data_IF_958981868384
#
_entry.id   IF_958981868384
#
_cell.length_a   1.000
_cell.length_b   1.000
_cell.length_c   1.000
_cell.angle_alpha   90.00
_cell.angle_beta   90.00
_cell.angle_gamma   90.00
#
_symmetry.space_group_name_H-M   'P 1'
#
loop_
_entity.id
_entity.type
_entity.pdbx_description
1 polymer ?
#
# COMPACT_ATOMS: atom_id res chain seq x y z
N UNK A 1 -5.98 1.13 22.94
CA UNK A 1 -6.06 0.26 21.56
C UNK A 1 -5.78 1.44 20.40
N UNK A 2 -6.21 2.41 19.83
CA UNK A 2 -6.11 3.20 18.87
C UNK A 2 -4.75 3.49 19.11
N UNK A 3 -3.70 3.89 20.61
CA UNK A 3 -2.46 4.14 20.16
C UNK A 3 -1.38 2.89 19.43
N UNK A 4 -1.99 2.01 19.47
CA UNK A 4 -1.41 0.14 19.53
C UNK A 4 -1.33 0.51 17.57
N UNK A 5 -2.68 0.47 17.40
CA UNK A 5 -4.01 0.21 15.92
C UNK A 5 -3.30 1.13 14.98
N UNK A 6 -3.11 2.32 15.43
CA UNK A 6 -2.68 3.88 14.40
C UNK A 6 -1.46 3.63 13.87
N UNK A 7 -0.17 3.31 14.79
CA UNK A 7 1.10 3.03 14.35
C UNK A 7 1.13 1.73 13.56
N UNK A 8 0.27 0.61 13.62
CA UNK A 8 0.65 -1.03 13.17
C UNK A 8 -0.24 -0.10 11.67
N UNK A 9 -1.27 0.42 11.85
CA UNK A 9 -2.04 0.49 10.57
C UNK A 9 -1.19 1.37 9.43
N UNK A 10 -0.72 2.53 10.03
CA UNK A 10 0.49 3.11 9.31
C UNK A 10 1.73 2.17 8.93
N UNK A 11 2.70 1.91 9.66
CA UNK A 11 3.59 0.49 9.27
C UNK A 11 3.13 -0.65 8.05
N UNK A 12 1.63 -0.78 8.37
CA UNK A 12 1.45 -1.78 7.42
C UNK A 12 1.18 -1.34 5.93
N UNK A 13 0.41 -0.23 5.99
CA UNK A 13 0.12 0.50 4.74
C UNK A 13 1.74 1.07 3.79
N UNK A 14 2.84 1.46 4.84
CA UNK A 14 4.28 1.85 4.15
C UNK A 14 5.09 0.87 3.93
N UNK A 15 4.36 -0.82 4.14
CA UNK A 15 5.15 -1.88 3.70
C UNK A 15 5.16 -1.53 1.90
N UNK A 16 6.30 -1.55 1.52
CA UNK A 16 6.38 -1.79 -0.06
C UNK A 16 6.22 -2.79 -0.92
N UNK A 17 5.06 -3.52 -0.61
CA UNK A 17 5.01 -5.22 -0.82
C UNK A 17 5.21 -5.48 -2.31
N UNK A 18 4.40 -4.09 -3.10
CA UNK A 18 4.57 -4.44 -4.69
C UNK A 18 5.80 -4.19 -5.59
N UNK A 19 6.41 -2.96 -4.61
CA UNK A 19 8.23 -2.79 -4.97
C UNK A 19 8.91 -4.16 -4.94
N UNK A 20 8.81 -4.95 -3.46
CA UNK A 20 9.64 -6.41 -3.54
C UNK A 20 9.06 -7.18 -4.37
N UNK A 21 7.68 -7.04 -4.69
CA UNK A 21 7.11 -8.00 -5.48
C UNK A 21 7.91 -7.69 -6.85
N UNK A 22 7.92 -6.70 -7.59
CA UNK A 22 8.35 -6.49 -8.79
C UNK A 22 9.93 -6.49 -9.09
N UNK A 23 10.58 -5.96 -7.87
CA UNK A 23 11.99 -6.64 -7.48
C UNK A 23 12.82 -8.10 -7.96
N UNK A 24 11.91 -8.39 -7.09
CA UNK A 24 11.90 -10.02 -6.96
C UNK A 24 12.11 -10.60 -8.75
N UNK A 25 11.81 -9.55 -9.64
CA UNK A 25 11.33 -9.95 -11.28
C UNK A 25 12.31 -9.62 -11.95
N UNK A 26 13.74 -8.85 -11.70
CA UNK A 26 14.52 -7.90 -11.90
C UNK A 26 14.14 -6.80 -12.43
N UNK A 27 12.87 -5.87 -12.28
CA UNK A 27 12.49 -4.91 -12.28
C UNK A 27 12.53 -3.96 -11.36
N UNK A 28 13.63 -2.53 -11.23
CA UNK A 28 13.42 -2.23 -10.44
C UNK A 28 12.14 -1.05 -10.90
N UNK A 29 10.76 -0.46 -10.38
CA UNK A 29 9.86 0.13 -10.42
C UNK A 29 10.60 1.94 -10.23
N UNK A 30 11.34 2.21 -9.53
CA UNK A 30 12.16 3.15 -9.60
C UNK A 30 12.98 3.77 -10.76
N UNK A 31 13.01 2.67 -11.79
CA UNK A 31 13.59 3.63 -12.96
C UNK A 31 12.75 3.37 -14.14
N UNK A 32 11.68 2.94 -13.71
CA UNK A 32 9.96 2.66 -14.51
C UNK A 32 9.11 3.85 -14.58
N UNK A 33 9.55 4.34 -13.73
CA UNK A 33 8.46 6.19 -13.87
C UNK A 33 8.85 6.80 -12.67
N UNK A 34 9.11 7.60 -12.73
CA UNK A 34 9.47 8.95 -11.95
C UNK A 34 8.44 9.73 -11.11
N UNK A 35 6.92 9.23 -11.69
CA UNK A 35 5.82 10.30 -11.49
C UNK A 35 4.41 9.26 -11.12
N UNK A 36 4.23 8.17 -12.08
CA UNK A 36 2.88 7.25 -11.33
C UNK A 36 3.49 5.78 -12.42
N UNK A 37 3.52 4.98 -11.72
CA UNK A 37 3.69 3.73 -12.39
C UNK A 37 1.82 3.38 -12.96
N UNK A 38 0.88 3.92 -14.01
CA UNK A 38 -0.19 3.54 -14.57
C UNK A 38 0.01 2.08 -14.52
N UNK A 39 -1.86 1.65 -14.20
CA UNK A 39 -1.86 0.56 -14.45
C UNK A 39 -1.20 -0.52 -15.91
N UNK A 40 -1.28 0.49 -17.35
CA UNK A 40 -1.09 -0.09 -18.60
C UNK A 40 0.39 -0.14 -18.56
N UNK A 41 1.18 0.90 -17.88
CA UNK A 41 2.51 0.67 -18.04
C UNK A 41 2.63 -0.55 -16.78
N UNK A 42 2.31 -0.86 -15.58
CA UNK A 42 2.41 -2.17 -15.22
C UNK A 42 2.25 -3.32 -15.53
N UNK A 43 1.02 -3.76 -16.90
CA UNK A 43 0.58 -4.59 -17.40
C UNK A 43 1.78 -4.95 -18.53
N UNK A 44 2.14 -3.80 -19.05
CA UNK A 44 3.11 -4.08 -20.12
C UNK A 44 4.40 -4.37 -19.36
N UNK A 45 4.96 -3.75 -18.20
CA UNK A 45 6.74 -4.07 -18.03
C UNK A 45 6.01 -5.22 -16.66
N UNK A 46 5.43 -5.87 -15.88
CA UNK A 46 5.24 -6.66 -15.09
C UNK A 46 4.69 -7.98 -15.42
N UNK A 47 3.30 -7.54 -16.14
CA UNK A 47 2.62 -8.52 -16.84
C UNK A 47 1.09 -8.40 -15.85
N UNK A 48 0.22 -9.45 -16.34
CA UNK A 48 -0.77 -9.24 -15.57
C UNK A 48 -1.21 -9.53 -14.25
N UNK A 49 -0.42 -11.08 -14.15
CA UNK A 49 -0.15 -11.58 -13.13
C UNK A 49 0.30 -10.67 -11.70
N UNK A 50 1.54 -10.05 -11.96
CA UNK A 50 2.27 -9.38 -11.06
C UNK A 50 1.41 -8.23 -10.91
N UNK A 51 0.55 -7.44 -11.52
CA UNK A 51 0.00 -6.19 -11.59
C UNK A 51 -1.14 -6.33 -10.73
N UNK A 52 -1.66 -7.40 -10.78
CA UNK A 52 -3.45 -8.13 -9.96
C UNK A 52 -2.89 -8.35 -8.86
N UNK A 53 -1.37 -9.01 -8.59
CA UNK A 53 -0.82 -9.68 -7.08
C UNK A 53 -0.09 -7.99 -6.41
N UNK A 54 0.43 -7.54 -7.04
CA UNK A 54 0.60 -6.11 -6.89
C UNK A 54 -0.58 -5.48 -5.78
N UNK A 55 -1.73 -5.50 -6.84
CA UNK A 55 -3.05 -4.57 -6.39
C UNK A 55 -3.80 -5.12 -5.23
N UNK A 56 -3.71 -6.58 -5.28
CA UNK A 56 -4.30 -7.66 -4.18
C UNK A 56 -3.68 -7.55 -3.50
N UNK A 57 -2.49 -7.00 -2.87
CA UNK A 57 -1.57 -6.93 -1.71
C UNK A 57 -2.17 -5.67 -1.38
N UNK A 58 -1.65 -4.64 -1.92
CA UNK A 58 -2.61 -2.96 -1.75
C UNK A 58 -3.53 -3.12 -1.27
N UNK A 59 -4.58 -3.99 -2.07
CA UNK A 59 -6.12 -3.69 -1.07
C UNK A 59 -5.79 -4.68 0.26
N UNK A 60 -5.17 -5.78 0.46
CA UNK A 60 -5.12 -6.39 1.52
C UNK A 60 -4.66 -5.15 2.78
N UNK A 61 -4.03 -4.69 2.51
CA UNK A 61 -3.25 -3.67 3.40
C UNK A 61 -4.28 -2.86 3.97
N UNK A 62 -5.19 -2.60 3.36
CA UNK A 62 -6.30 -1.34 3.07
C UNK A 62 -7.26 -2.32 4.40
N UNK A 63 -7.55 -2.94 3.82
CA UNK A 63 -8.91 -4.09 4.01
C UNK A 63 -8.37 -4.38 5.68
N UNK A 64 -7.30 -4.65 6.02
CA UNK A 64 -6.80 -5.91 7.30
C UNK A 64 -7.21 -5.09 8.63
N UNK A 65 -6.66 -3.65 8.64
CA UNK A 65 -6.82 -2.69 9.72
C UNK A 65 -8.09 -2.08 10.03
N UNK A 66 -8.58 -2.26 9.26
CA UNK A 66 -10.40 -2.31 9.52
C UNK A 66 -11.02 -3.32 9.54
N UNK A 67 -11.00 -4.05 9.31
CA UNK A 67 -11.54 -5.37 9.27
C UNK A 67 -10.99 -6.26 11.14
N UNK A 68 -9.74 -6.00 11.38
CA UNK A 68 -8.94 -6.06 12.61
C UNK A 68 -10.15 -4.89 13.38
N UNK A 69 -9.83 -3.72 13.33
CA UNK A 69 -10.82 -2.79 14.06
C UNK A 69 -11.92 -2.83 14.67
N UNK A 70 -12.82 -3.52 13.29
CA UNK A 70 -14.36 -3.81 13.23
C UNK A 70 -14.59 -4.81 14.14
N UNK A 71 -13.76 -6.14 14.35
CA UNK A 71 -13.44 -7.28 14.96
C UNK A 71 -13.69 -6.85 16.40
N UNK A 72 -12.70 -5.70 16.72
CA UNK A 72 -12.50 -5.45 18.20
C UNK A 72 -13.61 -4.01 18.50
N UNK A 73 -14.46 -4.17 17.95
CA UNK A 73 -15.83 -3.29 18.25
C UNK A 73 -15.81 -1.78 18.22
N UNK A 74 -14.86 -1.43 17.16
CA UNK A 74 -14.04 0.40 17.06
C UNK A 74 -14.82 1.10 16.31
N UNK A 75 -15.82 2.17 16.78
CA UNK A 75 -16.53 3.21 15.95
C UNK A 75 -16.03 3.53 14.48
N UNK A 76 -16.63 3.93 13.90
CA UNK A 76 -16.78 4.66 12.37
C UNK A 76 -15.48 5.58 13.04
N UNK A 77 -15.34 6.50 13.35
CA UNK A 77 -14.35 7.76 13.18
C UNK A 77 -12.89 6.86 13.73
N UNK A 78 -13.13 5.67 14.46
CA UNK A 78 -11.85 4.85 14.57
C UNK A 78 -11.07 4.19 13.44
N UNK A 79 -12.18 3.75 12.63
CA UNK A 79 -12.02 3.11 11.49
C UNK A 79 -11.59 4.21 10.24
N UNK A 80 -12.17 5.00 10.33
CA UNK A 80 -11.77 6.51 9.63
C UNK A 80 -10.18 6.71 9.68
N UNK A 81 -10.02 6.87 11.31
CA UNK A 81 -8.80 7.23 11.42
C UNK A 81 -7.75 5.93 11.02
N UNK A 82 -7.92 4.75 11.04
CA UNK A 82 -7.04 3.42 10.65
C UNK A 82 -6.76 3.74 9.40
N UNK A 83 -7.81 3.95 8.53
CA UNK A 83 -8.22 3.69 7.14
C UNK A 83 -7.12 4.91 6.63
N UNK A 84 -6.78 6.35 7.17
CA UNK A 84 -6.28 7.66 6.95
C UNK A 84 -4.83 6.81 6.99
N UNK A 85 -4.67 6.02 8.55
CA UNK A 85 -3.32 5.95 8.75
C UNK A 85 -2.71 4.87 7.77
N UNK A 86 -3.29 3.84 6.97
CA UNK A 86 -2.72 3.05 5.89
C UNK A 86 -2.56 3.67 4.93
N UNK A 87 -3.67 4.26 4.39
CA UNK A 87 -3.14 5.24 3.37
C UNK A 87 -2.01 6.35 3.46
N UNK A 88 -2.00 6.87 4.18
CA UNK A 88 -0.96 7.59 4.61
C UNK A 88 0.59 7.10 4.94
N UNK A 89 0.30 5.98 5.18
CA UNK A 89 1.53 5.16 5.18
C UNK A 89 2.03 4.23 3.98
N UNK A 90 1.45 3.99 3.12
CA UNK A 90 1.32 3.71 2.05
C UNK A 90 1.79 4.80 0.77
N UNK A 91 1.27 6.50 1.28
CA UNK A 91 1.72 7.46 0.01
C UNK A 91 3.36 7.83 1.02
N UNK A 92 3.70 7.15 2.32
CA UNK A 92 4.53 7.76 2.73
C UNK A 92 5.52 6.65 3.76
N UNK A 93 6.05 5.70 2.77
CA UNK A 93 6.68 4.49 3.14
C UNK A 93 7.84 4.98 4.28
N UNK A 94 7.55 4.87 5.18
CA UNK A 94 8.78 4.66 6.24
C UNK A 94 10.54 3.91 5.90
N UNK A 95 9.89 2.66 5.28
CA UNK A 95 11.05 1.72 5.50
C UNK A 95 11.83 1.67 4.15
N UNK A 96 11.42 2.65 3.31
CA UNK A 96 12.01 3.50 1.59
C UNK A 96 12.26 5.01 1.93
N UNK A 97 13.51 4.75 2.16
CA UNK A 97 14.51 6.18 1.81
C UNK A 97 15.25 5.98 0.36
N UNK A 98 14.71 6.84 -0.51
CA UNK A 98 15.14 6.88 -1.64
C UNK A 98 14.84 8.32 -2.05
N UNK A 99 15.76 8.99 -2.93
CA UNK A 99 15.38 10.28 -3.26
C UNK A 99 14.25 10.65 -4.59
N UNK A 100 14.13 9.44 -4.93
CA UNK A 100 12.05 9.51 -5.34
C UNK A 100 11.61 8.45 -4.53
N UNK A 101 10.38 9.15 -3.78
CA UNK A 101 9.44 8.40 -2.94
C UNK A 101 8.62 7.50 -4.22
N UNK A 102 8.57 6.38 -4.03
CA UNK A 102 7.39 5.50 -4.77
C UNK A 102 6.24 6.14 -4.51
N UNK A 103 5.58 6.95 -5.31
CA UNK A 103 4.14 7.26 -4.96
C UNK A 103 2.99 6.54 -6.19
N UNK A 104 2.88 5.30 -5.52
CA UNK A 104 1.58 4.93 -6.31
C UNK A 104 0.55 5.25 -5.62
N UNK A 105 -0.61 5.46 -6.90
CA UNK A 105 -1.71 5.75 -6.91
C UNK A 105 -2.54 5.71 -5.38
N UNK A 106 -2.33 4.42 -4.51
CA UNK A 106 -3.51 3.79 -3.56
C UNK A 106 -4.47 3.48 -3.91
N UNK A 107 -4.74 3.22 -5.14
CA UNK A 107 -6.14 2.20 -5.72
C UNK A 107 -6.43 1.08 -4.68
N UNK A 108 -5.22 0.39 -4.65
CA UNK A 108 -5.87 -0.97 -4.44
C UNK A 108 -6.08 -0.53 -2.52
N UNK A 109 -5.54 0.59 -2.08
CA UNK A 109 -5.64 0.49 -0.70
C UNK A 109 -7.01 1.21 -0.36
N UNK A 110 -7.47 1.96 -1.22
CA UNK A 110 -8.48 2.72 -1.00
C UNK A 110 -9.87 2.01 -1.24
N UNK A 111 -9.76 1.17 -2.03
CA UNK A 111 -11.16 -0.10 -2.47
C UNK A 111 -10.99 -0.94 -1.28
N UNK A 112 -10.06 -1.36 -0.46
CA UNK A 112 -9.92 -2.51 0.35
C UNK A 112 -10.50 -1.39 1.94
#
# INVERSE_FOLDING_TARGET
MMFVLLPLSYALGALPLGYWLARRRGVDLRTASPYTLGLETALRRLGPGLTLLAFLLDFAKGYLPLALGRGLGLGVEELLALGVAVYLGHLYPLFFRDPWPLRAKGAGVLLG
#
